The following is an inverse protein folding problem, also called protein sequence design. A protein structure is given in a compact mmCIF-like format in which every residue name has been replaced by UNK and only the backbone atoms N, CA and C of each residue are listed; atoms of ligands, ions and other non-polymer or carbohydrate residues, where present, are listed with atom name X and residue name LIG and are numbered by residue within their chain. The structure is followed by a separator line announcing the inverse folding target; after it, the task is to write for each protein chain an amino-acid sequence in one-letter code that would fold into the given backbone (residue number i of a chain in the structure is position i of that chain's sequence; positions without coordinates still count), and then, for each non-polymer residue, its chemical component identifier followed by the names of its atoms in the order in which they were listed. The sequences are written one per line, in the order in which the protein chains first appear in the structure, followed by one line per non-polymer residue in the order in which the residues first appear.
data_IF_109533652604
#
_entry.id   IF_109533652604
#
_cell.length_a   1.000
_cell.length_b   1.000
_cell.length_c   1.000
_cell.angle_alpha   90.00
_cell.angle_beta   90.00
_cell.angle_gamma   90.00
#
_symmetry.space_group_name_H-M   'P 1'
#
loop_
_entity.id
_entity.type
_entity.pdbx_description
1 polymer ?
#
# COMPACT_ATOMS: atom_id res chain seq x y z
N UNK A 1 -28.50 61.33 -56.34
CA UNK A 1 -28.33 61.24 -54.83
C UNK A 1 -28.16 59.85 -54.32
N UNK A 2 -27.65 59.16 -54.02
CA UNK A 2 -27.34 58.07 -52.78
C UNK A 2 -26.14 57.65 -52.58
N UNK A 3 -25.64 58.00 -50.91
CA UNK A 3 -24.22 57.33 -50.40
C UNK A 3 -24.22 56.12 -50.16
N UNK A 4 -23.24 55.46 -50.10
CA UNK A 4 -22.97 54.14 -49.38
C UNK A 4 -21.45 54.11 -49.27
N UNK A 5 -21.10 54.33 -48.01
CA UNK A 5 -19.45 53.89 -47.49
C UNK A 5 -19.94 52.54 -47.12
N UNK A 6 -18.43 51.84 -47.49
CA UNK A 6 -18.31 50.77 -46.74
C UNK A 6 -16.63 50.69 -46.25
N UNK A 7 -16.71 50.55 -44.61
CA UNK A 7 -15.66 50.67 -44.33
C UNK A 7 -14.64 49.04 -44.37
N UNK A 8 -13.48 49.15 -44.89
CA UNK A 8 -12.39 47.93 -44.29
C UNK A 8 -12.15 47.87 -42.87
N UNK A 9 -11.84 46.49 -42.99
CA UNK A 9 -11.32 45.43 -41.56
C UNK A 9 -9.83 44.99 -42.16
N UNK A 10 -9.09 45.06 -41.33
CA UNK A 10 -7.66 44.60 -41.29
C UNK A 10 -7.59 43.48 -40.82
N UNK A 11 -7.70 42.13 -40.86
CA UNK A 11 -7.19 40.75 -39.88
C UNK A 11 -6.23 41.16 -39.38
N UNK A 12 -5.94 41.32 -37.98
CA UNK A 12 -5.01 41.08 -37.05
C UNK A 12 -4.79 39.54 -37.12
N UNK A 13 -4.12 39.11 -37.54
CA UNK A 13 -4.22 37.60 -37.04
C UNK A 13 -2.78 37.29 -35.99
N UNK A 14 -3.00 37.20 -34.61
CA UNK A 14 -2.68 36.92 -33.35
C UNK A 14 -2.33 35.30 -33.36
N UNK A 15 -0.73 35.42 -33.65
CA UNK A 15 -0.37 33.85 -33.33
C UNK A 15 -0.24 33.80 -31.71
N UNK A 16 -1.39 32.65 -31.67
CA UNK A 16 -1.34 32.54 -29.69
C UNK A 16 -0.13 31.34 -29.73
N UNK A 17 0.86 31.68 -29.19
CA UNK A 17 2.00 31.12 -28.82
C UNK A 17 1.34 30.08 -27.74
N UNK A 18 1.38 29.02 -27.94
CA UNK A 18 0.42 27.96 -26.55
C UNK A 18 1.82 27.74 -25.58
N UNK A 19 1.59 27.91 -24.64
CA UNK A 19 3.01 27.48 -23.64
C UNK A 19 1.96 26.34 -22.97
N UNK A 20 2.85 25.36 -23.71
CA UNK A 20 2.45 23.99 -23.35
C UNK A 20 2.56 23.89 -21.52
N UNK A 21 1.93 23.98 -21.25
CA UNK A 21 1.84 23.18 -19.21
C UNK A 21 2.86 21.93 -19.52
N UNK A 22 4.42 22.21 -19.05
CA UNK A 22 4.86 20.81 -19.05
C UNK A 22 4.27 20.27 -17.90
N UNK A 23 3.24 19.07 -17.77
CA UNK A 23 2.94 18.18 -16.90
C UNK A 23 4.10 18.03 -15.63
N UNK A 24 4.10 18.59 -14.48
CA UNK A 24 4.49 18.42 -12.98
C UNK A 24 5.27 16.85 -13.21
N UNK A 25 6.84 16.46 -12.74
CA UNK A 25 7.36 15.49 -12.89
C UNK A 25 6.52 14.81 -12.03
N UNK A 26 6.19 13.49 -12.54
CA UNK A 26 6.09 12.42 -11.84
C UNK A 26 6.45 12.03 -10.35
N UNK A 27 5.96 12.18 -9.27
CA UNK A 27 6.86 11.85 -7.94
C UNK A 27 7.69 10.23 -8.29
N UNK A 28 8.67 10.73 -7.70
CA UNK A 28 9.73 9.40 -7.79
C UNK A 28 8.82 8.32 -7.09
N UNK A 29 7.65 8.65 -5.72
CA UNK A 29 7.34 7.49 -5.53
C UNK A 29 5.94 7.11 -6.29
N UNK A 30 5.67 7.62 -7.47
CA UNK A 30 4.50 7.12 -7.57
C UNK A 30 4.32 5.96 -7.89
N UNK A 31 5.43 5.06 -8.45
CA UNK A 31 5.39 3.18 -9.04
C UNK A 31 4.63 2.43 -7.67
N UNK A 32 4.89 3.70 -6.10
CA UNK A 32 4.82 2.46 -5.04
C UNK A 32 3.37 3.18 -4.08
N UNK A 33 2.79 4.44 -4.49
CA UNK A 33 1.84 4.92 -4.24
C UNK A 33 0.20 3.95 -4.33
N UNK A 34 -0.44 4.20 -3.24
CA UNK A 34 -1.42 3.08 -3.48
C UNK A 34 -1.66 1.62 -3.69
N UNK A 35 -0.49 1.05 -3.08
CA UNK A 35 -0.29 -0.52 -3.30
C UNK A 35 -1.18 -0.92 -2.26
N UNK A 36 -1.72 -1.98 -2.54
CA UNK A 36 -1.87 -2.96 -1.35
C UNK A 36 -1.59 -4.14 -1.51
N UNK A 37 -1.16 -4.80 0.03
CA UNK A 37 -1.78 -6.14 0.48
C UNK A 37 -3.22 -6.26 0.59
N UNK A 38 -3.38 -7.62 0.37
CA UNK A 38 -4.81 -8.25 0.58
C UNK A 38 -4.46 -9.89 0.66
N UNK A 39 -5.12 -10.20 2.21
CA UNK A 39 -5.50 -11.63 2.18
C UNK A 39 -6.75 -11.71 2.15
N UNK A 40 -7.39 -11.80 0.74
CA UNK A 40 -8.77 -11.84 1.11
C UNK A 40 -9.41 -13.39 1.30
N UNK A 41 -10.61 -13.56 1.92
CA UNK A 41 -11.37 -15.06 2.64
C UNK A 41 -11.93 -15.44 0.97
N UNK A 42 -11.49 -16.94 0.98
CA UNK A 42 -11.64 -17.25 -0.51
C UNK A 42 -13.17 -17.86 -0.64
N UNK A 43 -14.02 -17.69 0.62
CA UNK A 43 -15.60 -17.54 0.84
C UNK A 43 -16.39 -16.04 0.93
N UNK A 44 -17.25 -15.94 0.10
CA UNK A 44 -18.31 -14.56 1.51
C UNK A 44 -18.50 -14.29 2.91
N UNK A 45 -17.99 -13.00 2.96
CA UNK A 45 -18.31 -13.29 4.79
C UNK A 45 -19.83 -13.57 5.34
N UNK A 46 -20.11 -14.55 5.89
CA UNK A 46 -21.05 -14.13 6.83
C UNK A 46 -21.70 -13.88 7.42
N UNK A 47 -23.16 -13.40 6.89
CA UNK A 47 -23.82 -12.20 7.38
C UNK A 47 -23.48 -11.79 9.13
N UNK A 48 -23.48 -13.34 9.90
CA UNK A 48 -23.34 -12.88 11.63
C UNK A 48 -22.17 -13.74 11.67
N UNK A 49 -20.95 -12.92 11.80
CA UNK A 49 -19.59 -14.07 11.91
C UNK A 49 -19.19 -13.86 13.53
N UNK A 50 -18.87 -15.31 13.96
CA UNK A 50 -18.71 -15.86 15.09
C UNK A 50 -17.00 -14.85 15.93
N UNK A 51 -17.34 -14.46 16.56
CA UNK A 51 -16.09 -14.08 17.25
C UNK A 51 -15.02 -14.92 17.29
N UNK A 52 -14.02 -13.80 16.83
CA UNK A 52 -12.53 -14.93 15.95
C UNK A 52 -12.85 -16.07 14.77
N UNK A 53 -13.87 -15.42 14.53
CA UNK A 53 -13.98 -16.95 13.19
C UNK A 53 -13.12 -16.39 12.45
N UNK A 54 -12.22 -17.57 11.78
CA UNK A 54 -11.28 -17.61 10.81
C UNK A 54 -11.82 -17.88 9.40
N UNK A 55 -10.95 -17.71 8.17
CA UNK A 55 -11.30 -17.99 6.33
C UNK A 55 -10.28 -18.95 6.35
N UNK A 56 -10.84 -19.71 5.30
CA UNK A 56 -9.49 -20.06 4.13
C UNK A 56 -8.95 -19.12 3.19
N UNK A 57 -7.75 -18.61 2.92
CA UNK A 57 -7.32 -17.77 2.21
C UNK A 57 -7.53 -17.74 1.11
N UNK A 58 -7.99 -16.90 0.08
CA UNK A 58 -8.65 -16.80 -0.69
C UNK A 58 -7.10 -17.08 -2.24
N UNK A 59 -5.83 -16.77 -1.53
CA UNK A 59 -4.48 -16.99 -2.14
C UNK A 59 -3.97 -18.16 -2.30
N UNK A 60 -4.88 -19.08 -1.87
CA UNK A 60 -3.93 -21.13 -1.87
C UNK A 60 -4.55 -21.58 -2.82
N UNK A 61 -3.10 -21.91 -3.83
CA UNK A 61 -3.56 -22.53 -5.27
C UNK A 61 -2.93 -24.13 -5.17
N UNK A 62 -2.50 -24.88 -3.99
CA UNK A 62 -2.11 -25.72 -3.30
C UNK A 62 -1.41 -26.10 -2.26
N UNK A 63 -0.42 -26.27 -1.29
CA UNK A 63 -0.04 -26.44 -0.45
C UNK A 63 -0.18 -25.17 0.39
N UNK A 64 -1.24 -25.09 1.26
CA UNK A 64 -1.49 -23.52 1.92
C UNK A 64 -0.09 -23.24 2.59
N UNK A 65 1.14 -23.82 2.97
CA UNK A 65 1.83 -23.79 3.45
C UNK A 65 2.88 -22.67 2.59
N UNK A 66 2.79 -23.03 1.41
CA UNK A 66 3.39 -22.36 0.42
C UNK A 66 3.35 -21.56 -0.82
N UNK A 67 2.05 -21.49 -0.85
CA UNK A 67 0.85 -21.01 -2.02
C UNK A 67 0.12 -19.78 -1.69
N UNK A 68 -0.17 -19.76 -0.15
CA UNK A 68 -0.80 -18.85 0.40
C UNK A 68 0.53 -17.65 0.62
N UNK A 69 0.95 -16.53 -0.50
CA UNK A 69 1.88 -15.80 -0.68
C UNK A 69 2.05 -15.03 -1.53
N UNK A 70 1.99 -13.99 -1.76
CA UNK A 70 2.33 -12.84 -3.07
C UNK A 70 3.79 -11.50 -2.98
N UNK A 71 4.41 -11.86 -3.91
CA UNK A 71 5.29 -11.14 -4.50
C UNK A 71 5.10 -10.10 -5.53
N UNK A 72 4.90 -8.66 -5.08
CA UNK A 72 5.13 -7.14 -6.25
C UNK A 72 6.48 -6.75 -5.91
N UNK A 73 7.27 -6.45 -7.17
CA UNK A 73 8.33 -5.51 -7.52
C UNK A 73 7.80 -4.44 -7.96
N UNK A 74 8.80 -3.32 -7.52
CA UNK A 74 8.09 -1.75 -8.36
C UNK A 74 9.66 -1.56 -8.26
N UNK A 75 9.84 -0.53 -9.28
CA UNK A 75 11.28 0.19 -9.62
C UNK A 75 11.19 1.35 -8.67
N UNK A 76 11.39 1.93 -7.78
CA UNK A 76 11.28 3.18 -7.20
C UNK A 76 12.01 4.66 -8.40
N UNK A 77 11.26 5.50 -8.37
CA UNK A 77 11.95 6.71 -9.40
C UNK A 77 12.97 7.71 -8.96
N UNK A 78 13.10 8.66 -9.36
CA UNK A 78 14.39 9.66 -8.83
C UNK A 78 15.52 9.58 -9.44
N UNK A 79 16.37 10.31 -9.21
CA UNK A 79 18.18 9.81 -9.80
C UNK A 79 18.31 8.86 -9.37
N UNK A 80 19.15 7.97 -9.95
CA UNK A 80 19.60 7.01 -9.62
C UNK A 80 20.85 7.38 -8.47
N UNK A 81 20.84 6.80 -7.39
CA UNK A 81 21.86 6.64 -5.97
C UNK A 81 21.45 8.49 -5.42
N UNK A 82 20.67 8.99 -5.69
CA UNK A 82 19.92 9.70 -5.14
C UNK A 82 18.77 9.20 -3.39
N UNK A 83 19.43 9.95 -2.79
CA UNK A 83 18.67 9.36 -1.31
C UNK A 83 17.54 10.11 -1.39
N UNK A 84 16.07 9.61 -0.78
CA UNK A 84 14.46 10.07 -0.96
C UNK A 84 14.27 9.52 1.04
N UNK A 85 13.73 10.25 1.32
CA UNK A 85 12.97 9.96 2.53
C UNK A 85 11.52 9.86 2.31
N UNK A 86 10.97 9.05 1.97
CA UNK A 86 9.79 8.78 1.50
C UNK A 86 8.51 8.41 2.74
N UNK A 87 8.00 9.22 2.96
CA UNK A 87 7.03 9.14 4.48
C UNK A 87 5.42 8.26 3.59
N UNK A 88 5.58 7.22 4.41
CA UNK A 88 4.32 6.12 3.69
C UNK A 88 2.87 6.18 4.56
N UNK A 89 2.04 6.80 4.89
CA UNK A 89 1.25 5.54 5.72
C UNK A 89 0.22 4.80 5.26
N UNK A 90 0.04 3.47 6.45
CA UNK A 90 -0.58 2.37 6.24
C UNK A 90 -1.34 2.30 6.85
N UNK A 91 -2.58 1.85 6.41
CA UNK A 91 -4.41 1.59 6.78
C UNK A 91 -4.93 0.30 6.59
N UNK A 92 -5.41 -0.42 7.27
CA UNK A 92 -5.84 -1.89 7.31
C UNK A 92 -6.41 -2.39 8.46
N UNK A 93 -6.69 -3.84 8.23
CA UNK A 93 -7.46 -4.42 9.35
C UNK A 93 -6.53 -5.78 9.08
N UNK A 94 -5.76 -6.01 10.06
CA UNK A 94 -4.89 -7.15 10.19
C UNK A 94 -4.65 -7.92 11.57
N UNK A 95 -4.03 -8.82 11.50
CA UNK A 95 -4.08 -9.95 12.53
C UNK A 95 -2.70 -9.87 12.95
N UNK A 96 -2.42 -9.83 14.43
CA UNK A 96 -1.23 -9.61 15.13
C UNK A 96 -0.01 -10.36 14.80
N UNK A 97 1.17 -10.17 14.52
CA UNK A 97 2.39 -10.92 14.02
C UNK A 97 3.50 -10.15 14.84
N UNK A 98 4.55 -11.52 15.72
CA UNK A 98 5.44 -11.26 16.49
C UNK A 98 6.64 -11.27 15.37
N UNK A 99 7.46 -10.66 15.81
CA UNK A 99 9.04 -10.21 15.00
C UNK A 99 9.96 -10.40 16.33
N UNK A 100 11.53 -10.46 15.99
CA UNK A 100 12.30 -10.75 16.63
C UNK A 100 13.78 -10.19 15.98
N UNK A 101 14.69 -9.99 16.85
CA UNK A 101 16.36 -9.50 16.01
C UNK A 101 16.23 -8.30 15.01
N UNK A 102 15.39 -7.29 15.22
CA UNK A 102 15.34 -6.17 14.70
C UNK A 102 14.83 -5.04 15.53
N UNK A 103 14.19 -4.33 14.78
CA UNK A 103 13.91 -2.79 15.94
C UNK A 103 12.59 -2.62 15.73
N UNK A 104 11.44 -2.58 17.05
CA UNK A 104 10.20 -1.69 17.07
C UNK A 104 10.42 -0.48 16.87
N UNK A 105 9.38 0.25 15.44
CA UNK A 105 9.37 1.87 15.64
C UNK A 105 7.90 1.90 16.00
N UNK A 106 7.23 2.60 16.73
CA UNK A 106 6.14 3.15 17.21
C UNK A 106 4.92 1.84 17.19
N UNK A 107 4.46 1.33 17.16
CA UNK A 107 3.22 0.53 17.59
C UNK A 107 3.29 -0.82 17.18
N UNK A 108 3.35 -0.56 15.35
CA UNK A 108 3.00 -1.86 14.45
C UNK A 108 4.41 -2.13 13.18
N UNK A 109 4.79 -0.64 13.74
CA UNK A 109 6.33 -1.37 12.20
C UNK A 109 7.75 -1.53 13.24
N UNK A 110 8.46 -2.23 12.64
CA UNK A 110 9.44 -3.17 12.72
C UNK A 110 10.62 -2.89 11.86
N UNK A 111 11.47 -2.69 11.76
CA UNK A 111 12.82 -2.31 10.76
C UNK A 111 13.48 -3.64 11.09
N UNK A 112 14.01 -4.73 10.18
CA UNK A 112 14.86 -5.66 9.96
C UNK A 112 14.05 -6.97 10.30
N UNK A 113 15.23 -7.73 11.23
CA UNK A 113 14.81 -8.92 11.76
C UNK A 113 13.82 -10.15 11.18
N UNK A 114 13.09 -10.78 11.96
CA UNK A 114 12.05 -12.10 11.19
C UNK A 114 11.04 -12.13 12.35
N UNK A 115 10.36 -13.29 11.19
CA UNK A 115 9.15 -13.41 11.84
C UNK A 115 9.57 -14.34 13.45
N UNK A 116 8.87 -14.30 14.26
CA UNK A 116 8.96 -15.07 15.87
C UNK A 116 7.46 -15.63 15.54
N UNK A 117 6.83 -16.21 14.66
CA UNK A 117 5.35 -16.89 14.44
C UNK A 117 5.18 -17.74 13.49
N UNK A 118 4.84 -18.98 13.80
CA UNK A 118 4.28 -19.70 12.31
C UNK A 118 2.96 -19.83 11.60
N UNK A 119 2.04 -18.67 12.21
CA UNK A 119 0.85 -18.79 12.22
C UNK A 119 -0.22 -17.78 11.73
N UNK A 120 0.83 -16.38 12.03
CA UNK A 120 -0.06 -15.31 11.52
C UNK A 120 0.07 -14.75 9.93
N UNK A 121 -0.47 -14.21 9.47
CA UNK A 121 0.17 -13.11 8.31
C UNK A 121 0.92 -12.03 8.35
N UNK A 122 2.14 -12.11 7.65
CA UNK A 122 3.05 -11.16 7.56
C UNK A 122 3.14 -10.08 6.33
N UNK A 123 2.94 -8.99 6.51
CA UNK A 123 2.99 -7.87 5.62
C UNK A 123 4.82 -7.29 5.19
N UNK A 124 5.58 -7.67 4.14
CA UNK A 124 6.85 -6.90 4.23
C UNK A 124 6.96 -5.79 3.39
N UNK A 125 7.87 -4.95 3.49
CA UNK A 125 8.63 -4.11 2.42
C UNK A 125 9.96 -4.45 2.53
N UNK A 126 10.45 -5.07 1.28
CA UNK A 126 12.19 -4.62 1.22
C UNK A 126 12.43 -3.43 -0.05
N UNK A 127 13.44 -2.90 0.24
CA UNK A 127 14.55 -1.85 -0.33
C UNK A 127 15.61 -2.69 -0.90
N UNK A 128 16.09 -2.29 -2.19
CA UNK A 128 17.41 -2.95 -3.03
C UNK A 128 18.70 -1.89 -1.97
N UNK A 129 18.00 -0.52 -2.21
CA UNK A 129 18.93 0.30 -1.44
C UNK A 129 18.46 1.58 -1.09
N UNK A 130 19.09 2.07 0.63
CA UNK A 130 20.05 1.32 1.05
C UNK A 130 19.22 0.18 1.18
N UNK A 131 19.94 -1.29 1.39
CA UNK A 131 19.31 -2.39 1.92
C UNK A 131 18.91 -2.46 3.39
N UNK A 132 17.33 -2.82 3.07
CA UNK A 132 16.22 -3.07 4.21
C UNK A 132 15.24 -3.45 4.34
N UNK A 133 14.54 -4.03 4.84
CA UNK A 133 13.21 -4.51 5.01
C UNK A 133 12.51 -4.50 6.39
N UNK A 134 11.34 -4.40 6.59
CA UNK A 134 10.34 -3.75 6.91
C UNK A 134 8.95 -4.49 7.39
N UNK A 135 8.61 -4.79 8.51
CA UNK A 135 7.47 -5.97 8.88
C UNK A 135 6.06 -4.32 9.49
N UNK A 136 4.68 -4.55 8.79
CA UNK A 136 3.76 -3.70 8.93
C UNK A 136 2.63 -4.01 10.49
N UNK A 137 2.58 -5.28 10.82
CA UNK A 137 1.80 -5.72 11.72
C UNK A 137 2.25 -6.07 12.80
N UNK A 138 3.35 -5.58 13.15
CA UNK A 138 4.02 -6.03 14.52
C UNK A 138 2.99 -5.56 15.81
N UNK A 139 3.23 -6.94 16.45
CA UNK A 139 2.63 -6.88 18.27
C UNK A 139 3.86 -7.20 19.32
N UNK A 140 3.17 -7.19 20.33
CA UNK A 140 4.53 -8.14 21.77
C UNK A 140 3.56 -9.13 22.11
N UNK A 141 2.38 -9.24 21.89
CA UNK A 141 1.57 -10.89 21.47
C UNK A 141 1.02 -11.04 20.53
N UNK A 142 0.66 -12.26 19.79
CA UNK A 142 -0.42 -12.61 18.98
C UNK A 142 -1.39 -13.40 19.94
N UNK A 143 -2.37 -13.52 18.89
CA UNK A 143 -4.20 -14.05 19.53
C UNK A 143 -4.82 -14.12 18.51
N UNK A 144 -5.61 -14.80 18.36
CA UNK A 144 -7.04 -14.71 17.82
C UNK A 144 -8.03 -13.40 17.73
N UNK A 145 -7.30 -12.43 17.11
CA UNK A 145 -7.64 -11.24 16.66
C UNK A 145 -7.57 -10.14 15.60
N UNK A 146 -8.44 -9.63 15.69
CA UNK A 146 -7.82 -8.42 14.07
C UNK A 146 -7.90 -7.21 15.03
N UNK A 147 -7.14 -5.91 14.26
CA UNK A 147 -7.44 -4.98 14.63
C UNK A 147 -7.36 -4.07 13.68
N UNK A 148 -7.47 -2.71 13.50
CA UNK A 148 -7.25 -1.67 12.56
C UNK A 148 -5.82 -0.86 12.78
N UNK A 149 -5.13 -1.07 11.76
CA UNK A 149 -3.76 0.21 11.68
C UNK A 149 -4.07 1.27 10.89
N UNK A 150 -3.32 2.55 11.20
CA UNK A 150 -3.50 4.30 10.67
C UNK A 150 -2.49 4.50 11.27
N UNK A 151 -1.29 4.67 10.68
CA UNK A 151 -0.24 5.27 10.87
C UNK A 151 0.76 5.50 9.56
N UNK A 152 1.85 6.71 10.29
CA UNK A 152 3.04 6.73 9.14
C UNK A 152 4.37 6.73 9.45
N UNK A 153 5.23 5.98 8.69
CA UNK A 153 6.62 6.10 8.98
C UNK A 153 7.11 6.29 7.26
N UNK A 154 8.40 6.76 7.68
CA UNK A 154 9.22 7.30 6.90
C UNK A 154 10.95 6.04 6.52
N UNK A 155 10.68 6.01 5.40
CA UNK A 155 11.91 5.00 5.03
C UNK A 155 12.55 5.87 4.33
N UNK A 156 14.04 5.21 4.14
CA UNK A 156 15.01 5.72 2.88
C UNK A 156 14.72 4.85 1.77
N UNK A 157 14.95 5.50 0.25
CA UNK A 157 15.15 4.91 -1.12
C UNK A 157 15.95 5.64 -1.75
N UNK A 158 16.65 5.24 -2.60
CA UNK A 158 17.32 5.17 -3.29
C UNK A 158 16.54 5.17 -4.29
N UNK A 159 16.99 6.39 -5.36
CA UNK A 159 16.82 6.36 -7.25
C UNK A 159 16.78 5.29 -7.59
N UNK A 160 16.28 4.66 -8.11
CA UNK A 160 15.74 3.22 -8.88
C UNK A 160 16.14 2.24 -8.33
N UNK A 161 16.64 2.27 -6.66
CA UNK A 161 16.16 0.93 -6.18
C UNK A 161 14.96 0.10 -6.43
N UNK A 162 14.64 -0.88 -6.25
CA UNK A 162 13.95 -1.93 -5.95
C UNK A 162 12.80 -1.60 -4.82
N UNK A 163 11.63 -1.60 -5.09
CA UNK A 163 10.73 -2.10 -3.86
C UNK A 163 9.89 -3.16 -4.17
N UNK A 164 10.02 -4.51 -2.96
CA UNK A 164 9.71 -5.23 -2.68
C UNK A 164 8.42 -5.34 -1.72
N UNK A 165 7.04 -5.84 -2.18
CA UNK A 165 6.29 -6.09 -1.40
C UNK A 165 5.65 -7.16 -1.46
N UNK A 166 6.09 -8.35 0.03
CA UNK A 166 5.52 -9.27 0.16
C UNK A 166 4.67 -9.67 1.06
N UNK A 167 3.91 -10.28 0.76
CA UNK A 167 2.73 -11.42 1.63
C UNK A 167 3.10 -12.72 1.86
N UNK A 168 2.87 -13.12 3.05
CA UNK A 168 3.05 -14.19 3.39
C UNK A 168 2.00 -15.07 4.45
N UNK A 169 0.95 -15.81 3.80
CA UNK A 169 -0.02 -16.20 4.98
C UNK A 169 0.62 -17.30 5.53
N UNK A 170 0.84 -17.45 6.75
CA UNK A 170 1.81 -18.78 6.79
C UNK A 170 1.04 -20.04 6.62
N UNK A 171 -0.19 -20.23 6.76
CA UNK A 171 -0.78 -21.92 6.62
C UNK A 171 -2.36 -22.04 5.90
N UNK A 172 -2.09 -21.07 4.94
CA UNK A 172 -3.63 -21.04 3.99
C UNK A 172 -4.55 -20.13 5.05
N UNK A 173 -4.72 -19.73 5.88
CA UNK A 173 -5.49 -19.47 6.90
C UNK A 173 -4.96 -18.45 7.50
N UNK A 174 -6.26 -17.54 7.65
CA UNK A 174 -6.59 -16.41 8.68
C UNK A 174 -7.80 -15.46 9.23
N UNK A 175 -7.19 -15.03 10.17
CA UNK A 175 -8.73 -14.28 10.99
C UNK A 175 -9.24 -13.89 10.11
N UNK A 176 -10.73 -13.72 9.85
CA UNK A 176 -11.39 -13.22 9.13
C UNK A 176 -11.38 -11.61 9.63
N UNK A 177 -12.10 -10.99 8.70
CA UNK A 177 -12.70 -9.48 9.06
C UNK A 177 -14.01 -10.01 10.57
N UNK A 178 -14.46 -10.64 10.89
CA UNK A 178 -15.64 -10.98 11.35
C UNK A 178 -16.08 -10.23 12.59
N UNK A 179 -15.11 -8.58 13.29
CA UNK A 179 -15.82 -7.73 13.61
C UNK A 179 -16.21 -6.85 12.84
N UNK A 180 -16.05 -6.83 11.59
CA UNK A 180 -16.82 -6.10 10.45
C UNK A 180 -16.39 -4.38 9.91
N UNK A 181 -14.96 -4.43 10.78
CA UNK A 181 -14.22 -3.51 10.86
C UNK A 181 -13.77 -2.72 9.60
N UNK A 182 -13.79 -1.18 9.59
CA UNK A 182 -14.02 -0.72 8.60
C UNK A 182 -12.83 0.43 8.79
N UNK A 183 -12.28 0.85 7.86
CA UNK A 183 -11.34 1.87 7.97
C UNK A 183 -11.55 2.77 6.97
N UNK A 184 -11.98 3.99 7.29
CA UNK A 184 -12.50 5.21 6.71
C UNK A 184 -11.36 5.76 5.11
N UNK A 185 -11.91 5.56 3.97
CA UNK A 185 -11.23 6.90 2.91
C UNK A 185 -10.58 5.60 2.37
N UNK A 186 -10.57 3.70 2.86
CA UNK A 186 -10.68 2.97 2.06
C UNK A 186 -11.23 1.81 1.95
N UNK A 187 -10.89 1.39 0.37
CA UNK A 187 -11.85 0.70 -0.51
C UNK A 187 -11.83 -0.76 0.44
N UNK A 188 -12.82 -1.56 0.84
CA UNK A 188 -14.63 -1.04 0.45
C UNK A 188 -15.07 -0.09 0.96
N UNK A 189 -14.66 0.75 1.78
CA UNK A 189 -15.25 1.56 2.71
C UNK A 189 -16.48 2.30 2.36
N UNK A 190 -17.52 2.31 2.35
CA UNK A 190 -18.16 1.81 3.70
C UNK A 190 -18.53 0.20 4.54
N UNK A 191 -18.27 -0.41 3.21
CA UNK A 191 -18.14 -1.90 3.80
C UNK A 191 -16.67 -2.13 3.97
N UNK A 192 -17.20 -3.57 4.99
CA UNK A 192 -15.92 -4.35 5.82
C UNK A 192 -15.42 -5.44 4.61
N UNK A 193 -13.50 -4.96 3.98
CA UNK A 193 -12.83 -6.06 3.41
C UNK A 193 -12.97 -7.80 3.91
N UNK A 194 -13.78 -8.25 3.09
CA UNK A 194 -13.62 -9.51 3.44
C UNK A 194 -12.15 -10.57 3.37
N UNK A 195 -11.71 -10.57 4.59
CA UNK A 195 -10.63 -10.85 4.79
C UNK A 195 -9.23 -9.91 5.34
N UNK A 196 -8.35 -9.54 5.28
CA UNK A 196 -7.18 -8.55 5.95
C UNK A 196 -6.61 -7.72 5.01
N UNK A 197 -6.28 -6.42 4.95
CA UNK A 197 -5.43 -5.49 4.19
C UNK A 197 -4.66 -4.46 4.46
N UNK A 198 -3.76 -3.95 3.92
CA UNK A 198 -2.53 -2.93 4.41
C UNK A 198 -2.98 -1.98 3.07
N UNK A 199 -3.35 -0.91 2.66
CA UNK A 199 -3.56 0.25 1.75
C UNK A 199 -2.03 1.16 2.25
N UNK A 200 -1.18 1.27 1.34
CA UNK A 200 0.08 2.05 1.80
C UNK A 200 0.23 3.12 0.37
N UNK A 201 -0.12 4.43 1.08
CA UNK A 201 0.04 5.68 0.24
C UNK A 201 1.06 6.23 1.14
N UNK A 202 1.82 7.34 0.03
CA UNK A 202 3.29 8.35 -0.23
C UNK A 202 1.75 9.35 0.42
N UNK A 203 2.75 9.57 1.72
CA UNK A 203 2.03 11.18 2.15
C UNK A 203 3.40 12.13 1.50
N UNK A 204 4.75 12.29 1.44
CA UNK A 204 5.55 13.00 1.21
C UNK A 204 6.75 12.35 0.69
N UNK A 205 7.70 12.96 -0.08
CA UNK A 205 9.13 12.38 -0.58
C UNK A 205 10.05 13.84 -0.38
N UNK A 206 11.28 13.53 0.07
CA UNK A 206 11.71 14.66 0.08
C UNK A 206 13.60 14.61 -0.48
#
# INVERSE_FOLDING_TARGET
MKRSILSGLAGMVLLGCGVGLAAEPASPAQPIDGYRFAFPCASPAPENPQEGAGCLSGLVKGDPNTTDNFTTVKTFGGEPGKRYQVTLRFRGVVEPMMYKNGKQVGEYFYIGGEKNNATYNVYQISISSPESHYFLNRQDKVGHKIFTIDYTQTIEIDGGATVTFHGDGQNGRLISNFKKLVVEDVPPAPDAYNGQFIQVDVVDVK
#
